data_IF_218067470115
#
_entry.id   IF_218067470115
#
_cell.length_a   1.000
_cell.length_b   1.000
_cell.length_c   1.000
_cell.angle_alpha   90.00
_cell.angle_beta   90.00
_cell.angle_gamma   90.00
#
_symmetry.space_group_name_H-M   'P 1'
#
loop_
_entity.id
_entity.type
_entity.pdbx_description
1 polymer ?
#
# COMPACT_ATOMS: atom_id res chain seq x y z
N UNK A 1 1.61 -41.59 -34.83
CA UNK A 1 0.66 -41.04 -33.99
C UNK A 1 1.64 -40.46 -32.11
N UNK A 2 2.27 -41.65 -31.51
CA UNK A 2 3.29 -41.73 -30.73
C UNK A 2 4.72 -40.24 -30.44
N UNK A 3 5.03 -40.13 -32.15
CA UNK A 3 6.05 -39.72 -32.38
C UNK A 3 5.82 -37.69 -31.96
N UNK A 4 4.25 -37.96 -32.84
CA UNK A 4 3.39 -36.00 -32.77
C UNK A 4 3.61 -35.61 -31.58
N UNK A 5 2.46 -36.70 -30.61
CA UNK A 5 2.13 -36.38 -29.25
C UNK A 5 3.46 -35.88 -28.36
N UNK A 6 4.81 -36.37 -28.58
CA UNK A 6 6.22 -36.62 -27.74
C UNK A 6 6.41 -34.90 -28.31
N UNK A 7 6.21 -34.39 -29.43
CA UNK A 7 6.44 -33.35 -30.15
C UNK A 7 6.12 -31.96 -29.57
N UNK A 8 4.36 -32.66 -29.16
CA UNK A 8 3.67 -31.46 -28.89
C UNK A 8 3.75 -30.80 -26.94
N UNK A 9 4.02 -32.21 -25.99
CA UNK A 9 4.16 -32.06 -25.23
C UNK A 9 5.93 -31.14 -25.07
N UNK A 10 6.73 -31.70 -25.91
CA UNK A 10 7.94 -31.06 -25.61
C UNK A 10 7.79 -29.04 -26.26
N UNK A 11 6.95 -28.95 -27.08
CA UNK A 11 6.54 -27.69 -27.30
C UNK A 11 5.80 -26.98 -26.68
N UNK A 12 4.49 -27.97 -25.51
CA UNK A 12 4.21 -27.06 -24.49
C UNK A 12 4.98 -27.03 -23.20
N UNK A 13 6.29 -27.89 -22.77
CA UNK A 13 7.09 -27.67 -21.95
C UNK A 13 8.07 -26.29 -22.37
N UNK A 14 8.27 -26.44 -23.65
CA UNK A 14 8.98 -25.03 -23.49
C UNK A 14 8.22 -23.49 -23.65
N UNK A 15 6.96 -23.59 -24.16
CA UNK A 15 6.26 -22.77 -23.66
C UNK A 15 5.89 -22.46 -22.37
N UNK A 16 5.71 -23.23 -21.89
CA UNK A 16 5.36 -23.41 -20.06
C UNK A 16 7.11 -22.53 -19.52
N UNK A 17 8.05 -23.32 -19.69
CA UNK A 17 9.34 -22.76 -19.14
C UNK A 17 9.73 -21.28 -19.41
N UNK A 18 9.19 -20.59 -21.04
CA UNK A 18 9.17 -19.47 -20.86
C UNK A 18 8.39 -18.51 -20.76
N UNK A 19 7.06 -19.00 -20.20
CA UNK A 19 5.99 -18.11 -19.54
C UNK A 19 6.85 -17.78 -17.90
N UNK A 20 7.08 -19.19 -17.58
CA UNK A 20 8.01 -18.97 -16.40
C UNK A 20 8.81 -18.00 -15.74
N UNK A 21 9.53 -18.30 -16.87
CA UNK A 21 10.98 -17.59 -16.85
C UNK A 21 10.44 -15.34 -17.04
N UNK A 22 9.41 -15.62 -17.93
CA UNK A 22 9.06 -13.94 -18.05
C UNK A 22 8.52 -13.82 -16.49
N UNK A 23 7.42 -14.67 -16.04
CA UNK A 23 6.77 -13.92 -14.72
C UNK A 23 7.90 -13.80 -13.57
N UNK A 24 8.71 -14.49 -14.05
CA UNK A 24 10.17 -13.81 -12.88
C UNK A 24 10.47 -12.98 -13.09
N UNK A 25 11.11 -12.52 -13.77
CA UNK A 25 11.33 -10.92 -14.51
C UNK A 25 10.85 -10.26 -14.46
N UNK A 26 9.48 -10.58 -14.86
CA UNK A 26 8.14 -9.06 -14.46
C UNK A 26 8.07 -8.80 -13.12
N UNK A 27 7.83 -10.29 -12.20
CA UNK A 27 8.01 -10.34 -10.41
C UNK A 27 9.13 -9.51 -10.25
N UNK A 28 10.24 -9.57 -10.24
CA UNK A 28 11.46 -8.70 -10.05
C UNK A 28 11.51 -7.52 -10.11
N UNK A 29 11.18 -7.26 -11.12
CA UNK A 29 11.01 -5.93 -11.16
C UNK A 29 9.77 -4.97 -10.80
N UNK A 30 8.51 -5.57 -10.83
CA UNK A 30 7.44 -5.30 -10.02
C UNK A 30 7.97 -5.21 -7.94
N UNK A 31 8.95 -5.88 -7.60
CA UNK A 31 9.16 -5.81 -6.59
C UNK A 31 10.00 -4.93 -5.78
N UNK A 32 11.34 -4.41 -7.40
CA UNK A 32 12.23 -3.74 -7.04
C UNK A 32 12.27 -2.18 -7.53
N UNK A 33 13.02 -1.61 -6.70
CA UNK A 33 12.52 0.38 -6.67
C UNK A 33 14.08 0.82 -6.78
N UNK A 34 14.40 1.69 -7.44
CA UNK A 34 15.92 2.32 -7.89
C UNK A 34 16.16 3.80 -7.62
N UNK A 35 16.70 3.98 -6.87
CA UNK A 35 17.37 5.20 -6.60
C UNK A 35 17.38 6.42 -7.42
N UNK A 36 18.11 5.51 -7.96
CA UNK A 36 19.19 6.13 -9.47
C UNK A 36 18.59 5.91 -10.87
N UNK A 37 17.18 5.56 -10.79
CA UNK A 37 16.48 5.28 -11.90
C UNK A 37 15.37 6.34 -12.00
N UNK A 38 15.65 7.65 -12.71
CA UNK A 38 14.77 8.44 -13.36
C UNK A 38 13.10 7.45 -13.21
N UNK A 39 12.27 8.28 -12.43
CA UNK A 39 10.15 8.23 -12.95
C UNK A 39 10.80 8.03 -14.55
N UNK A 40 10.54 7.36 -14.94
CA UNK A 40 10.24 7.26 -16.88
C UNK A 40 8.97 7.03 -16.65
N UNK A 41 8.64 8.12 -17.80
CA UNK A 41 7.24 7.75 -18.74
C UNK A 41 7.35 6.44 -19.14
N UNK A 42 7.22 5.38 -18.36
CA UNK A 42 7.16 3.85 -18.40
C UNK A 42 6.91 3.57 -20.30
N UNK A 43 6.13 4.57 -20.96
CA UNK A 43 5.21 4.27 -22.06
C UNK A 43 6.57 4.36 -23.47
N UNK A 44 7.21 3.26 -23.59
CA UNK A 44 8.22 2.59 -24.98
C UNK A 44 7.39 3.33 -25.90
N UNK A 45 8.53 4.41 -26.43
CA UNK A 45 8.06 5.01 -27.49
C UNK A 45 7.92 4.04 -29.15
N UNK A 46 8.53 2.65 -28.95
CA UNK A 46 8.76 1.92 -30.28
C UNK A 46 7.64 0.95 -29.80
N UNK A 47 7.25 -0.17 -30.85
CA UNK A 47 6.85 -1.43 -30.62
C UNK A 47 7.64 -2.57 -30.32
N UNK A 48 9.05 -2.10 -31.00
CA UNK A 48 10.15 -2.85 -30.14
C UNK A 48 10.78 -2.87 -28.77
N UNK A 49 10.47 -1.75 -28.41
CA UNK A 49 10.77 -1.05 -26.99
C UNK A 49 9.99 -1.76 -26.12
N UNK A 50 8.40 -1.65 -26.56
CA UNK A 50 6.83 -2.63 -25.63
C UNK A 50 7.61 -3.62 -25.66
N UNK A 51 7.78 -4.40 -26.62
CA UNK A 51 8.13 -5.83 -26.70
C UNK A 51 9.04 -6.24 -25.47
N UNK A 52 9.90 -5.24 -25.74
CA UNK A 52 11.33 -6.03 -24.84
C UNK A 52 10.51 -5.51 -23.07
N UNK A 53 10.41 -4.64 -22.78
CA UNK A 53 9.74 -4.26 -21.37
C UNK A 53 8.46 -5.47 -21.27
N UNK A 54 7.47 -6.05 -22.12
CA UNK A 54 6.85 -6.60 -22.11
C UNK A 54 7.55 -8.28 -21.10
N UNK A 55 8.34 -8.38 -22.20
CA UNK A 55 9.35 -9.75 -22.05
C UNK A 55 10.50 -9.74 -20.73
N UNK A 56 10.93 -8.56 -20.55
CA UNK A 56 12.17 -8.41 -19.78
C UNK A 56 11.95 -7.70 -18.71
N UNK A 57 10.91 -7.09 -18.29
CA UNK A 57 10.67 -6.00 -17.80
C UNK A 57 11.60 -4.82 -17.99
N UNK A 58 11.42 -3.83 -17.00
CA UNK A 58 11.86 -2.38 -16.96
C UNK A 58 12.24 -2.49 -15.50
N UNK A 59 13.67 -1.55 -15.29
CA UNK A 59 13.64 -0.80 -14.11
C UNK A 59 12.66 0.28 -13.44
N UNK A 60 12.41 0.33 -12.28
CA UNK A 60 10.91 1.19 -11.71
C UNK A 60 11.87 2.18 -10.14
N UNK A 61 11.87 3.55 -10.88
CA UNK A 61 12.86 3.96 -10.44
C UNK A 61 12.01 4.49 -8.92
N UNK A 62 12.31 4.88 -7.74
CA UNK A 62 11.67 5.07 -6.14
C UNK A 62 11.46 6.51 -6.57
N UNK A 63 9.94 6.28 -6.14
CA UNK A 63 8.94 7.55 -5.85
C UNK A 63 9.50 8.46 -5.33
N UNK A 64 9.20 10.08 -5.79
CA UNK A 64 10.19 11.32 -5.68
C UNK A 64 9.01 12.16 -4.52
N UNK A 65 9.87 13.09 -3.71
CA UNK A 65 9.46 14.14 -3.39
C UNK A 65 8.55 15.30 -4.13
N UNK A 66 7.11 15.24 -4.68
CA UNK A 66 6.99 16.73 -5.71
C UNK A 66 6.26 17.04 -5.15
N UNK A 67 5.72 17.34 -3.53
CA UNK A 67 5.08 19.01 -3.42
C UNK A 67 5.75 18.36 -2.08
N UNK A 68 5.44 20.07 -1.82
CA UNK A 68 5.61 20.20 -0.08
C UNK A 68 4.86 20.30 0.87
N UNK A 69 4.72 19.88 2.09
CA UNK A 69 3.56 19.63 2.72
C UNK A 69 4.33 20.91 3.77
N UNK A 70 3.26 22.20 3.56
CA UNK A 70 2.92 23.39 4.14
C UNK A 70 2.76 23.62 5.72
N UNK A 71 2.81 22.64 5.71
CA UNK A 71 2.54 22.35 7.41
C UNK A 71 3.61 22.32 8.56
N UNK A 72 4.05 23.47 9.59
CA UNK A 72 5.14 23.07 10.27
C UNK A 72 5.35 21.80 10.52
N UNK A 73 6.50 20.89 10.26
CA UNK A 73 6.84 19.72 10.63
C UNK A 73 8.76 19.66 10.34
N UNK A 74 8.75 18.27 11.40
CA UNK A 74 10.25 17.82 11.35
C UNK A 74 10.37 16.74 10.38
N UNK A 75 11.40 17.01 9.80
CA UNK A 75 12.04 15.27 9.22
C UNK A 75 12.71 14.34 10.47
N UNK A 76 12.03 13.35 10.69
CA UNK A 76 12.13 12.17 10.99
C UNK A 76 13.09 11.08 10.16
N UNK A 77 13.54 9.98 11.36
CA UNK A 77 14.47 9.01 10.58
C UNK A 77 14.11 8.02 11.67
N UNK A 78 13.65 6.81 10.89
CA UNK A 78 13.30 5.98 11.86
C UNK A 78 13.81 4.83 11.20
N UNK A 79 14.37 3.76 12.69
CA UNK A 79 14.59 2.25 11.95
C UNK A 79 13.90 1.34 12.26
N UNK A 80 13.97 0.46 11.36
CA UNK A 80 12.75 -1.48 11.07
C UNK A 80 13.72 -1.75 12.00
N UNK A 81 13.77 -3.37 12.40
CA UNK A 81 13.67 -4.51 12.94
C UNK A 81 14.79 -4.86 12.09
N UNK A 82 14.84 -4.58 11.30
CA UNK A 82 15.85 -5.58 10.25
C UNK A 82 16.76 -4.37 9.70
N UNK A 83 17.20 -3.14 10.36
CA UNK A 83 17.92 -2.33 10.66
C UNK A 83 18.09 -0.95 9.29
N UNK A 84 16.79 -1.27 7.99
CA UNK A 84 16.81 -0.13 7.49
C UNK A 84 16.15 0.92 8.02
N UNK A 85 16.49 2.30 7.09
CA UNK A 85 16.22 3.85 7.88
C UNK A 85 15.11 3.94 7.42
N UNK A 86 14.03 4.03 7.32
CA UNK A 86 12.55 5.33 6.98
C UNK A 86 12.64 6.47 7.06
N UNK A 87 12.42 7.12 6.55
CA UNK A 87 12.01 8.55 6.49
C UNK A 87 10.62 8.95 6.28
N UNK A 88 10.35 10.16 7.14
CA UNK A 88 9.20 10.24 7.44
C UNK A 88 9.25 12.08 7.56
N UNK A 89 7.58 12.84 8.06
CA UNK A 89 7.42 14.05 8.41
C UNK A 89 6.64 13.71 9.57
N UNK A 90 7.07 14.40 11.07
CA UNK A 90 6.34 14.58 11.75
C UNK A 90 5.82 16.04 12.19
N UNK A 91 4.40 16.28 11.82
CA UNK A 91 3.67 17.69 12.64
C UNK A 91 3.33 17.63 13.72
N UNK A 92 3.38 18.45 14.25
CA UNK A 92 2.95 18.98 16.00
C UNK A 92 1.97 19.85 15.68
N UNK A 93 0.61 19.63 15.89
CA UNK A 93 -0.41 20.64 16.33
C UNK A 93 -0.05 21.25 17.42
N UNK A 94 0.23 21.34 18.72
CA UNK A 94 0.58 21.66 19.67
C UNK A 94 1.60 23.09 19.45
N UNK A 95 2.06 23.12 18.51
CA UNK A 95 2.99 24.83 18.05
C UNK A 95 1.96 25.43 17.00
N UNK A 96 0.54 24.96 17.17
CA UNK A 96 -0.50 26.12 16.12
C UNK A 96 -0.91 27.07 17.21
N UNK A 97 -0.61 28.15 16.41
CA UNK A 97 -0.82 29.71 17.08
C UNK A 97 -2.47 29.83 17.13
N UNK A 98 -3.10 28.80 17.35
CA UNK A 98 -4.00 29.35 17.24
C UNK A 98 -4.62 28.85 18.94
N UNK A 99 -6.00 29.80 19.24
CA UNK A 99 -6.07 29.48 20.70
C UNK A 99 -6.68 28.30 21.16
N UNK A 100 -6.76 26.84 20.63
CA UNK A 100 -7.35 25.57 20.63
C UNK A 100 -6.03 24.72 20.90
N UNK A 101 -5.35 24.65 21.57
CA UNK A 101 -4.18 23.48 21.63
C UNK A 101 -5.10 22.46 21.98
N UNK A 102 -5.35 21.39 21.03
CA UNK A 102 -6.12 19.98 21.02
C UNK A 102 -5.32 19.02 21.10
N UNK A 103 -4.60 18.29 22.11
CA UNK A 103 -4.00 17.36 21.75
C UNK A 103 -4.96 16.01 21.29
N UNK A 104 -5.39 15.89 20.37
CA UNK A 104 -6.38 14.52 19.98
C UNK A 104 -5.78 13.60 19.47
N UNK A 105 -4.37 13.36 19.66
CA UNK A 105 -3.19 12.14 19.55
C UNK A 105 -3.02 12.27 18.13
N UNK A 106 -1.90 11.57 17.51
CA UNK A 106 -1.62 11.33 16.49
C UNK A 106 -2.02 10.33 15.22
N UNK A 107 -2.36 11.05 14.12
CA UNK A 107 -2.75 10.27 13.21
C UNK A 107 -0.78 9.56 12.16
N UNK A 108 -0.60 8.19 12.41
CA UNK A 108 0.30 7.90 11.58
C UNK A 108 -0.02 7.04 10.00
N UNK A 109 0.52 7.67 9.10
CA UNK A 109 0.09 7.97 7.66
C UNK A 109 1.00 6.92 6.56
N UNK A 110 0.03 6.03 5.97
CA UNK A 110 1.24 5.32 4.99
C UNK A 110 0.27 5.10 3.77
N UNK A 111 1.50 5.80 2.73
CA UNK A 111 0.94 5.96 1.39
C UNK A 111 0.38 4.69 0.84
N UNK A 112 0.08 4.47 -0.60
CA UNK A 112 0.34 3.14 -1.62
C UNK A 112 1.42 2.59 -2.27
N UNK A 113 1.22 1.53 -2.81
CA UNK A 113 2.58 1.19 -4.04
C UNK A 113 3.24 1.86 -5.25
N UNK A 114 4.15 2.27 -5.40
CA UNK A 114 4.73 3.60 -5.84
C UNK A 114 4.30 4.63 -5.53
N UNK A 115 3.87 4.92 -4.38
CA UNK A 115 3.81 6.58 -4.08
C UNK A 115 4.59 7.26 -3.06
N UNK A 116 4.87 7.90 -2.34
CA UNK A 116 5.95 8.29 -1.31
C UNK A 116 4.58 9.71 -0.46
N UNK A 117 5.21 9.95 0.44
CA UNK A 117 4.71 10.78 1.97
C UNK A 117 3.85 12.33 1.04
N UNK A 118 4.56 12.14 0.01
CA UNK A 118 3.86 14.04 -0.58
C UNK A 118 3.04 13.38 -1.46
N UNK A 119 2.81 12.16 -1.79
CA UNK A 119 1.32 11.84 -2.46
C UNK A 119 -0.18 11.72 -1.26
N UNK A 120 0.01 11.48 0.02
CA UNK A 120 -0.69 11.54 0.96
C UNK A 120 -0.92 13.09 1.73
N UNK A 121 -0.13 14.20 1.15
CA UNK A 121 -0.22 15.78 1.70
C UNK A 121 -1.64 15.93 2.12
N UNK A 122 -2.55 15.68 1.28
CA UNK A 122 -4.05 16.67 1.56
C UNK A 122 -4.72 15.26 2.45
N UNK A 123 -4.49 14.77 2.47
CA UNK A 123 -5.36 14.07 3.54
C UNK A 123 -4.18 14.42 5.09
N UNK A 124 -3.40 14.39 4.87
CA UNK A 124 -2.40 15.17 5.92
C UNK A 124 -2.86 16.83 6.73
N UNK A 125 -2.56 17.53 5.50
CA UNK A 125 -3.63 18.24 6.25
C UNK A 125 -4.77 18.52 6.50
N UNK A 126 -5.79 17.97 5.87
CA UNK A 126 -7.00 17.53 6.47
C UNK A 126 -6.99 16.94 7.95
N UNK A 127 -6.15 16.04 8.32
CA UNK A 127 -5.96 15.91 9.71
C UNK A 127 -5.89 16.76 10.56
N UNK A 128 -4.24 17.13 10.33
CA UNK A 128 -3.73 18.43 10.93
C UNK A 128 -4.81 19.51 11.14
N UNK A 129 -5.79 19.84 10.04
CA UNK A 129 -6.35 20.86 10.16
C UNK A 129 -7.63 20.46 11.56
N UNK A 130 -8.07 19.27 11.75
CA UNK A 130 -9.05 18.76 13.07
C UNK A 130 -8.08 18.69 14.24
N UNK A 131 -7.28 18.83 14.24
CA UNK A 131 -6.47 18.82 15.44
C UNK A 131 -5.45 17.32 15.45
N UNK A 132 -5.16 17.14 14.90
CA UNK A 132 -4.62 16.12 15.28
C UNK A 132 -2.77 16.02 14.70
N UNK A 133 -1.88 15.60 15.37
CA UNK A 133 -0.47 15.32 14.88
C UNK A 133 -0.56 14.45 14.01
N UNK A 134 0.49 14.34 12.76
CA UNK A 134 0.71 13.64 11.53
C UNK A 134 2.07 13.37 11.25
N UNK A 135 2.44 11.81 11.26
CA UNK A 135 3.36 11.57 11.00
C UNK A 135 3.22 10.30 9.81
N UNK A 136 3.86 11.39 8.73
CA UNK A 136 3.81 10.15 7.48
C UNK A 136 5.08 9.70 7.26
N UNK A 137 4.67 8.85 6.51
CA UNK A 137 6.49 7.67 6.68
C UNK A 137 6.37 7.35 5.28
N UNK A 138 7.41 7.62 4.68
CA UNK A 138 7.55 6.75 3.66
C UNK A 138 8.24 5.12 3.93
N UNK A 139 7.17 4.32 3.12
CA UNK A 139 7.64 2.88 3.04
C UNK A 139 9.31 2.47 2.61
N UNK A 140 9.54 1.52 3.31
CA UNK A 140 11.14 0.83 2.62
C UNK A 140 10.80 0.96 1.15
N UNK A 141 11.85 0.80 -0.12
CA UNK A 141 11.99 1.09 -1.31
C UNK A 141 11.24 2.58 -1.87
N UNK A 142 10.70 3.52 -1.05
CA UNK A 142 10.27 4.68 -1.66
C UNK A 142 10.14 5.89 -0.97
N UNK A 143 10.42 6.73 -1.74
CA UNK A 143 10.24 8.35 -1.76
C UNK A 143 12.03 8.35 -0.59
N UNK A 144 12.40 8.82 0.08
CA UNK A 144 13.61 8.85 1.17
C UNK A 144 13.91 7.98 1.69
N UNK A 145 13.23 7.02 1.83
CA UNK A 145 13.55 5.46 2.77
C UNK A 145 14.78 4.62 2.24
N UNK A 146 15.17 4.20 2.86
CA UNK A 146 16.35 3.10 2.24
C UNK A 146 15.70 1.52 2.45
N UNK A 147 16.53 0.59 1.53
CA UNK A 147 15.65 -0.20 0.79
C UNK A 147 15.59 -0.27 -0.64
N UNK A 148 15.38 -1.37 -1.50
CA UNK A 148 15.37 -1.84 -3.00
C UNK A 148 14.07 -2.70 -3.01
N UNK A 149 13.81 -3.22 -1.89
CA UNK A 149 12.74 -4.41 -2.47
C UNK A 149 11.56 -3.76 -1.35
N UNK A 150 10.26 -4.20 -2.40
CA UNK A 150 8.46 -3.72 -1.64
C UNK A 150 7.93 -5.16 -2.14
N UNK A 151 7.52 -5.78 -1.15
CA UNK A 151 6.68 -6.96 -0.80
C UNK A 151 5.07 -6.63 -1.20
N UNK A 152 4.43 -5.50 -1.15
CA UNK A 152 3.25 -5.09 -1.42
C UNK A 152 2.14 -5.76 -0.12
N UNK A 153 2.69 -4.98 0.95
CA UNK A 153 2.36 -5.08 2.08
C UNK A 153 2.93 -6.10 3.31
N UNK A 154 3.55 -7.30 2.76
CA UNK A 154 4.28 -8.00 3.65
C UNK A 154 5.29 -7.80 4.25
N UNK A 155 6.65 -7.59 4.07
CA UNK A 155 7.40 -6.94 4.68
C UNK A 155 7.20 -5.38 5.10
N UNK A 156 6.78 -4.53 4.49
CA UNK A 156 5.84 -3.38 4.95
C UNK A 156 5.44 -3.35 6.46
N UNK A 157 4.91 -4.69 6.65
CA UNK A 157 4.20 -4.43 8.18
C UNK A 157 5.42 -4.14 9.28
N UNK A 158 6.66 -4.14 9.07
CA UNK A 158 7.64 -3.88 9.82
C UNK A 158 8.02 -2.16 10.19
N UNK A 159 7.77 -2.01 8.80
CA UNK A 159 7.66 0.03 8.30
C UNK A 159 6.35 0.46 9.81
N UNK A 160 5.42 -0.09 9.42
CA UNK A 160 3.96 0.53 10.16
C UNK A 160 4.83 -0.01 11.60
N UNK A 161 4.99 -1.17 11.98
CA UNK A 161 5.83 -1.30 13.38
C UNK A 161 6.49 -0.04 14.08
N UNK A 162 8.11 -0.42 13.35
CA UNK A 162 8.31 0.66 13.31
C UNK A 162 8.24 2.40 13.66
N UNK A 163 7.34 2.58 12.93
CA UNK A 163 6.20 3.81 12.79
C UNK A 163 5.58 4.25 14.58
N UNK A 164 4.49 2.73 14.09
CA UNK A 164 3.68 3.20 15.25
C UNK A 164 4.64 3.07 16.67
N UNK A 165 6.15 2.68 17.28
CA UNK A 165 6.99 2.03 18.36
C UNK A 165 7.63 3.91 18.50
N UNK A 166 7.54 4.52 17.28
CA UNK A 166 8.53 5.32 17.39
C UNK A 166 7.59 6.73 18.12
N UNK A 167 5.95 6.56 17.69
CA UNK A 167 5.22 7.63 18.10
C UNK A 167 4.46 7.27 19.07
N UNK A 168 4.75 5.48 19.58
CA UNK A 168 4.63 5.63 21.22
C UNK A 168 5.74 5.96 22.26
N UNK A 169 6.76 5.90 21.82
CA UNK A 169 7.67 5.99 22.57
C UNK A 169 8.10 7.76 23.04
N UNK A 170 7.24 8.46 22.00
CA UNK A 170 6.74 10.01 22.22
C UNK A 170 5.98 10.32 22.96
N UNK A 171 5.55 9.10 23.29
CA UNK A 171 4.63 9.17 24.65
C UNK A 171 2.57 9.52 24.53
N UNK A 172 2.90 9.44 23.17
CA UNK A 172 1.30 8.83 22.58
C UNK A 172 1.08 7.92 22.93
N UNK A 173 -0.09 8.38 23.24
CA UNK A 173 -1.24 7.26 23.92
C UNK A 173 -2.65 6.65 23.00
N UNK A 174 -2.72 8.00 22.06
CA UNK A 174 -3.89 7.96 21.39
C UNK A 174 -3.15 8.20 19.70
N UNK A 175 -2.87 7.01 19.22
CA UNK A 175 -2.23 6.54 18.00
C UNK A 175 -3.58 5.57 16.92
N UNK A 176 -3.36 6.91 16.06
CA UNK A 176 -4.18 6.27 14.75
C UNK A 176 -3.44 5.95 13.79
N UNK A 177 -4.01 4.73 12.55
CA UNK A 177 -3.30 4.01 11.63
C UNK A 177 -4.14 4.79 10.48
N UNK A 178 -3.75 5.22 9.52
CA UNK A 178 -4.34 6.14 7.90
C UNK A 178 -3.45 5.16 7.25
N UNK A 179 -3.81 4.59 5.85
CA UNK A 179 -3.43 3.54 5.13
C UNK A 179 -4.56 3.64 3.57
N UNK A 180 -3.21 3.83 2.91
CA UNK A 180 -4.00 3.43 1.42
C UNK A 180 -3.74 2.25 0.65
N UNK A 181 -4.43 1.35 0.29
CA UNK A 181 -3.99 0.81 -0.76
C UNK A 181 -2.86 -0.28 -0.05
N UNK A 182 -1.69 -0.53 -0.68
CA UNK A 182 -0.46 -1.05 0.04
C UNK A 182 -0.25 -0.41 1.82
N UNK A 183 -0.87 0.38 1.91
CA UNK A 183 -0.40 1.00 3.20
C UNK A 183 -1.56 0.54 4.33
N UNK A 184 -2.67 0.22 3.95
CA UNK A 184 -3.75 -0.20 4.59
C UNK A 184 -3.23 -1.58 4.89
N UNK A 185 -2.89 -2.22 3.89
CA UNK A 185 -2.79 -4.04 3.70
C UNK A 185 -1.45 -4.02 4.82
N UNK A 186 -0.39 -3.31 4.70
CA UNK A 186 0.67 -2.79 5.74
C UNK A 186 -0.12 -2.74 7.45
N UNK A 187 -0.88 -1.94 7.60
CA UNK A 187 -1.26 -1.84 8.43
C UNK A 187 -1.89 -3.33 9.38
N UNK A 188 -2.88 -3.72 8.35
CA UNK A 188 -3.61 -4.97 8.86
C UNK A 188 -2.87 -6.02 9.26
N UNK A 189 -1.69 -6.05 8.54
CA UNK A 189 -0.83 -7.18 8.65
C UNK A 189 -0.05 -7.09 10.23
N UNK A 190 0.26 -5.83 9.86
CA UNK A 190 1.37 -5.36 11.33
C UNK A 190 0.05 -5.13 12.84
N UNK A 191 -1.30 -5.26 12.82
CA UNK A 191 -1.84 -5.47 13.52
C UNK A 191 -2.14 -7.01 13.98
N UNK A 192 -1.78 -7.87 12.67
CA UNK A 192 -1.71 -9.54 12.89
C UNK A 192 -0.79 -9.76 13.61
N UNK A 193 0.30 -9.49 12.93
CA UNK A 193 2.12 -9.77 13.26
C UNK A 193 3.01 -9.62 14.85
N UNK A 194 2.23 -8.54 14.84
CA UNK A 194 3.24 -7.71 16.17
C UNK A 194 2.62 -7.05 16.85
N UNK A 195 0.95 -7.56 16.92
CA UNK A 195 -0.03 -6.78 18.43
C UNK A 195 0.07 -5.58 18.61
N UNK A 196 0.05 -4.65 17.76
CA UNK A 196 0.00 -3.10 17.77
C UNK A 196 -1.47 -2.72 18.26
N UNK A 197 -1.34 -2.02 18.83
CA UNK A 197 -3.01 -1.97 19.18
C UNK A 197 -3.09 -0.05 19.25
N UNK A 198 -3.25 0.31 17.78
CA UNK A 198 -4.14 1.63 17.64
C UNK A 198 -4.94 1.92 18.12
N UNK A 199 -5.67 3.29 18.58
CA UNK A 199 -7.05 3.10 18.93
C UNK A 199 -8.00 3.27 17.90
N UNK A 200 -7.48 4.15 16.54
CA UNK A 200 -8.68 3.53 15.85
C UNK A 200 -7.96 3.36 14.11
N UNK A 201 -8.88 2.69 13.09
CA UNK A 201 -7.84 2.88 11.96
C UNK A 201 -8.54 2.94 10.87
N UNK A 202 -8.16 3.81 9.50
CA UNK A 202 -8.97 4.13 8.28
C UNK A 202 -7.83 3.94 7.08
N UNK A 203 -8.81 2.76 6.86
CA UNK A 203 -8.13 2.12 5.37
C UNK A 203 -9.07 2.05 4.51
N UNK A 204 -8.33 2.55 3.22
CA UNK A 204 -8.61 3.11 2.14
C UNK A 204 -8.46 2.04 1.03
N UNK A 205 -8.82 1.57 0.25
CA UNK A 205 -9.22 0.54 -0.49
C UNK A 205 -8.00 -0.51 -0.14
N UNK A 206 -7.67 -1.23 0.64
CA UNK A 206 -6.91 -2.25 0.69
C UNK A 206 -7.37 -3.74 -0.01
N UNK A 207 -6.82 -4.04 -0.90
CA UNK A 207 -6.52 -5.73 -1.58
C UNK A 207 -6.88 -6.59 -0.39
N UNK A 208 -7.94 -7.93 -1.13
CA UNK A 208 -8.08 -9.18 -0.36
C UNK A 208 -7.27 -9.63 0.24
N UNK A 209 -6.51 -10.42 -0.92
CA UNK A 209 -4.96 -11.32 -1.27
C UNK A 209 -4.19 -10.45 -1.97
N UNK A 210 -2.84 -10.65 -1.67
CA UNK A 210 -1.49 -10.36 -2.36
C UNK A 210 -2.06 -11.09 -4.59
N UNK A 211 -2.50 -12.20 -3.99
CA UNK A 211 -3.01 -12.53 -5.48
C UNK A 211 -4.31 -11.71 -6.26
N UNK A 212 -4.95 -11.28 -5.52
CA UNK A 212 -5.93 -10.13 -5.70
C UNK A 212 -5.55 -8.28 -6.41
N UNK A 213 -4.37 -8.20 -5.46
CA UNK A 213 -3.45 -7.04 -5.99
C UNK A 213 -2.72 -7.26 -6.97
N UNK A 214 -1.97 -8.26 -7.64
CA UNK A 214 -1.49 -8.70 -8.69
C UNK A 214 -2.59 -8.91 -9.76
N UNK A 215 -3.59 -9.76 -9.49
CA UNK A 215 -5.08 -9.62 -10.65
C UNK A 215 -5.42 -7.92 -10.95
N UNK A 216 -5.72 -7.19 -9.95
CA UNK A 216 -6.18 -5.90 -10.08
C UNK A 216 -4.93 -4.95 -11.37
N UNK A 217 -3.85 -5.33 -11.17
CA UNK A 217 -2.81 -4.77 -12.03
C UNK A 217 -3.01 -5.47 -13.49
N UNK A 218 -3.10 -6.35 -13.28
CA UNK A 218 -3.59 -7.17 -14.68
C UNK A 218 -4.65 -6.97 -15.45
N UNK A 219 -5.68 -6.44 -14.80
CA UNK A 219 -7.06 -5.96 -15.01
C UNK A 219 -7.06 -4.53 -15.84
N UNK A 220 -5.93 -3.75 -15.08
CA UNK A 220 -5.67 -2.53 -15.61
C UNK A 220 -4.79 -2.45 -17.02
N UNK A 221 -3.75 -3.73 -17.19
CA UNK A 221 -3.31 -3.50 -18.33
C UNK A 221 -4.20 -4.50 -19.41
N UNK A 222 -5.24 -4.63 -19.18
CA UNK A 222 -6.06 -5.35 -19.93
C UNK A 222 -5.38 -7.14 -20.38
N UNK A 223 -4.58 -7.74 -19.29
CA UNK A 223 -4.27 -8.56 -19.53
C UNK A 223 -5.19 -9.73 -18.75
N UNK A 224 -4.69 -11.12 -18.96
CA UNK A 224 -5.79 -12.26 -18.73
C UNK A 224 -4.92 -12.37 -17.29
N UNK A 225 -5.96 -12.08 -16.05
CA UNK A 225 -5.19 -12.48 -14.78
C UNK A 225 -5.03 -14.01 -14.37
N UNK A 226 -5.92 -14.95 -15.12
CA UNK A 226 -4.78 -16.23 -15.04
C UNK A 226 -4.64 -16.69 -16.53
N UNK A 227 -3.39 -17.79 -16.59
CA UNK A 227 -2.50 -18.08 -15.12
C UNK A 227 -1.46 -17.09 -14.68
N UNK A 228 -1.68 -15.78 -14.96
CA UNK A 228 -0.49 -14.79 -15.30
C UNK A 228 -0.29 -14.30 -13.44
N UNK A 229 -1.44 -14.02 -12.72
CA UNK A 229 -1.45 -13.80 -11.46
C UNK A 229 -0.69 -14.35 -10.35
N UNK A 230 -1.21 -15.77 -10.76
CA UNK A 230 -0.73 -16.98 -10.01
C UNK A 230 1.15 -17.17 -9.73
N UNK A 231 1.41 -17.22 -11.32
CA UNK A 231 2.97 -17.52 -11.78
C UNK A 231 3.31 -15.59 -11.28
N UNK A 232 2.96 -14.84 -11.13
CA UNK A 232 3.99 -13.49 -11.09
C UNK A 232 3.96 -13.72 -9.12
N UNK A 233 2.76 -13.73 -8.32
CA UNK A 233 2.70 -13.91 -7.06
C UNK A 233 3.88 -15.41 -6.65
N UNK A 234 4.07 -16.23 -7.36
CA UNK A 234 4.77 -17.42 -6.71
C UNK A 234 6.06 -16.95 -7.18
N UNK A 235 6.56 -16.10 -7.92
CA UNK A 235 7.87 -16.02 -8.28
C UNK A 235 8.16 -14.67 -7.20
N UNK A 236 6.87 -13.93 -7.71
CA UNK A 236 7.40 -12.54 -6.49
C UNK A 236 7.95 -13.00 -5.19
N UNK A 237 7.29 -13.83 -4.65
CA UNK A 237 7.19 -14.80 -3.36
C UNK A 237 8.36 -15.65 -3.26
N UNK A 238 8.87 -16.26 -4.25
CA UNK A 238 9.86 -17.22 -4.54
C UNK A 238 11.29 -16.03 -3.82
N UNK A 239 11.33 -15.05 -4.88
CA UNK A 239 12.28 -14.38 -4.94
C UNK A 239 12.42 -13.31 -3.80
N UNK A 240 11.53 -12.91 -2.91
CA UNK A 240 11.68 -12.37 -1.59
C UNK A 240 11.47 -13.05 -0.50
N UNK A 241 11.83 -14.37 -0.90
CA UNK A 241 11.90 -15.71 0.60
C UNK A 241 10.44 -15.54 1.71
N UNK A 242 9.45 -15.61 0.80
CA UNK A 242 8.10 -15.39 1.54
C UNK A 242 6.56 -16.87 0.66
N UNK A 243 5.84 -17.02 1.61
CA UNK A 243 4.48 -17.22 0.75
C UNK A 243 3.67 -16.78 0.45
N UNK A 244 3.59 -15.76 -0.69
CA UNK A 244 3.33 -14.49 -1.45
C UNK A 244 1.79 -15.01 -1.27
N UNK A 245 0.76 -16.31 -1.19
CA UNK A 245 -0.40 -16.74 -1.70
C UNK A 245 -0.75 -16.82 0.52
N UNK A 246 0.21 -16.45 0.91
CA UNK A 246 -0.40 -16.27 2.73
C UNK A 246 -0.74 -15.06 2.99
N UNK A 247 0.01 -14.20 1.69
CA UNK A 247 -0.48 -12.62 2.43
C UNK A 247 -2.01 -12.01 2.21
N UNK A 248 -2.50 -12.39 3.23
CA UNK A 248 -4.06 -12.33 2.42
C UNK A 248 -4.41 -11.07 3.66
N UNK A 249 -4.69 -9.90 3.31
CA UNK A 249 -5.50 -8.63 4.81
C UNK A 249 -6.88 -9.20 5.16
N UNK A 250 -7.91 -10.28 4.15
CA UNK A 250 -8.79 -10.21 4.23
C UNK A 250 -8.91 -11.16 5.81
N UNK A 251 -8.01 -12.18 5.65
CA UNK A 251 -7.61 -12.97 7.02
C UNK A 251 -7.23 -12.26 8.12
N UNK A 252 -6.55 -11.12 8.20
CA UNK A 252 -5.82 -10.46 8.84
C UNK A 252 -6.94 -9.65 9.76
N UNK A 253 -7.99 -9.26 9.17
CA UNK A 253 -8.98 -8.62 9.45
C UNK A 253 -9.85 -9.01 10.25
N UNK A 254 -9.61 -10.56 10.74
CA UNK A 254 -10.05 -11.42 11.93
C UNK A 254 -9.28 -10.89 12.97
N UNK A 255 -8.10 -9.90 13.21
CA UNK A 255 -7.39 -9.73 14.29
C UNK A 255 -7.54 -8.03 14.94
N UNK A 256 -8.34 -7.08 13.93
CA UNK A 256 -8.47 -6.20 13.97
C UNK A 256 -9.84 -5.57 14.96
N UNK A 257 -9.59 -5.38 16.54
CA UNK A 257 -10.57 -5.21 17.50
C UNK A 257 -11.25 -3.75 17.40
N UNK A 258 -10.09 -2.77 17.50
CA UNK A 258 -10.15 -1.38 17.22
C UNK A 258 -11.35 -1.14 16.20
N UNK A 259 -11.94 0.36 16.67
CA UNK A 259 -12.71 0.89 15.61
C UNK A 259 -12.18 0.81 14.74
N UNK A 260 -13.08 1.00 13.40
CA UNK A 260 -12.18 0.79 11.71
C UNK A 260 -13.01 1.61 10.65
N UNK A 261 -12.77 2.37 9.95
CA UNK A 261 -13.19 3.22 9.61
C UNK A 261 -12.64 2.44 7.89
N UNK A 262 -13.41 1.97 7.26
CA UNK A 262 -13.11 1.26 5.77
C UNK A 262 -13.68 1.98 4.32
N UNK A 263 -12.84 2.88 3.42
CA UNK A 263 -13.72 3.35 2.29
C UNK A 263 -12.57 3.18 1.47
N UNK A 264 -13.67 2.68 0.16
CA UNK A 264 -13.74 2.25 -1.21
C UNK A 264 -14.40 3.11 -2.31
N UNK A 265 -13.27 3.18 -3.45
CA UNK A 265 -14.20 3.93 -4.77
C UNK A 265 -15.24 2.79 -5.53
N UNK A 266 -16.19 3.06 -5.89
CA UNK A 266 -17.07 2.56 -6.65
C UNK A 266 -16.61 2.13 -8.28
N UNK A 267 -15.67 3.20 -8.40
CA UNK A 267 -15.27 2.76 -9.88
C UNK A 267 -13.47 2.37 -9.99
N UNK A 268 -13.25 2.07 -8.70
CA UNK A 268 -12.37 1.25 -8.48
C UNK A 268 -11.79 -0.08 -9.74
N UNK A 269 -10.68 -0.24 -10.19
CA UNK A 269 -10.44 -0.91 -11.38
C UNK A 269 -9.34 -1.77 -10.62
N UNK A 270 -9.05 -2.07 -9.99
CA UNK A 270 -7.98 -2.84 -9.05
C UNK A 270 -8.39 -3.73 -7.74
N UNK A 271 -9.32 -2.76 -6.62
CA UNK A 271 -9.64 -3.50 -5.92
C UNK A 271 -11.46 -3.77 -6.10
N UNK A 272 -11.78 -5.15 -6.32
CA UNK A 272 -13.30 -5.14 -6.37
C UNK A 272 -14.16 -4.96 -5.31
N UNK A 273 -15.58 -4.76 -5.67
CA UNK A 273 -16.57 -4.65 -4.53
C UNK A 273 -16.44 -6.14 -3.30
N UNK A 274 -15.92 -7.42 -3.98
CA UNK A 274 -15.74 -8.31 -3.10
C UNK A 274 -14.84 -8.57 -2.40
N UNK A 275 -13.60 -8.08 -2.66
CA UNK A 275 -12.88 -7.95 -1.51
C UNK A 275 -12.87 -6.80 -0.60
N UNK A 276 -13.52 -6.19 -0.85
CA UNK A 276 -13.79 -4.77 0.34
C UNK A 276 -14.92 -5.61 1.13
N UNK A 277 -15.83 -5.84 0.35
CA UNK A 277 -16.77 -6.94 1.38
C UNK A 277 -16.27 -7.84 1.79
N UNK A 278 -15.27 -8.72 1.96
CA UNK A 278 -14.84 -10.00 2.72
C UNK A 278 -13.92 -9.51 3.61
N UNK A 279 -13.49 -8.03 3.45
CA UNK A 279 -12.51 -7.88 4.85
C UNK A 279 -13.71 -6.88 5.38
N UNK A 280 -14.63 -6.22 4.96
CA UNK A 280 -15.37 -5.78 6.24
C UNK A 280 -16.11 -6.98 6.75
N UNK A 281 -16.82 -7.73 6.36
CA UNK A 281 -17.15 -9.24 6.92
C UNK A 281 -16.19 -9.67 8.19
N UNK A 282 -15.02 -9.96 7.61
CA UNK A 282 -14.07 -10.00 8.49
C UNK A 282 -13.58 -9.88 9.55
N UNK A 283 -13.69 -8.23 9.43
CA UNK A 283 -13.35 -7.39 10.72
C UNK A 283 -13.84 -7.60 12.26
N UNK A 284 -13.02 -8.11 13.38
CA UNK A 284 -13.44 -8.35 14.56
C UNK A 284 -13.97 -7.74 15.61
N UNK A 285 -13.65 -5.67 14.86
CA UNK A 285 -14.18 -4.60 15.65
C UNK A 285 -15.82 -5.25 15.41
N UNK A 286 -16.32 -4.42 16.79
CA UNK A 286 -17.54 -4.15 16.41
C UNK A 286 -18.00 -2.68 16.05
N UNK A 287 -17.07 -2.05 16.39
CA UNK A 287 -17.43 -0.45 15.61
C UNK A 287 -16.58 -0.64 14.18
N UNK A 288 -17.48 -0.88 13.51
CA UNK A 288 -17.12 -1.19 11.93
C UNK A 288 -17.85 -0.12 10.81
N UNK A 289 -17.26 1.05 10.16
CA UNK A 289 -18.08 1.87 9.09
C UNK A 289 -17.69 0.90 8.00
N UNK A 290 -18.23 0.91 6.98
CA UNK A 290 -17.72 0.81 5.29
C UNK A 290 -18.49 2.31 4.72
N UNK A 291 -17.82 3.06 3.79
CA UNK A 291 -18.28 3.93 3.01
C UNK A 291 -17.35 3.90 1.76
N UNK A 292 -19.05 3.95 0.53
CA UNK A 292 -18.72 3.69 -0.63
C UNK A 292 -18.32 4.89 -1.43
N UNK A 293 -17.51 5.33 -2.21
CA UNK A 293 -17.51 7.32 -2.98
C UNK A 293 -17.76 6.51 -4.93
N UNK A 294 -18.85 6.99 -5.33
CA UNK A 294 -19.26 6.75 -6.35
C UNK A 294 -18.98 7.10 -7.19
N UNK A 295 -17.93 8.18 -7.34
CA UNK A 295 -17.44 8.66 -8.75
C UNK A 295 -15.14 8.65 -8.73
N UNK A 296 -15.16 8.01 -7.73
CA UNK A 296 -13.95 7.27 -7.19
C UNK A 296 -13.46 6.13 -7.79
N UNK A 297 -12.11 6.80 -8.19
CA UNK A 297 -11.43 5.06 -8.60
C UNK A 297 -10.34 4.43 -7.71
N UNK A 298 -9.15 4.06 -7.88
CA UNK A 298 -8.14 3.81 -7.17
C UNK A 298 -7.13 4.68 -7.26
N UNK A 299 -7.71 5.68 -6.47
CA UNK A 299 -7.34 7.16 -6.58
C UNK A 299 -7.66 8.01 -5.13
N UNK A 300 -6.62 8.92 -4.62
CA UNK A 300 -7.15 9.44 -3.32
C UNK A 300 -8.60 9.87 -3.36
N UNK A 301 -9.52 9.28 -2.54
CA UNK A 301 -10.98 10.14 -1.87
C UNK A 301 -10.91 11.05 -1.52
N UNK A 302 -9.55 11.56 -0.68
CA UNK A 302 -9.62 13.07 -0.40
C UNK A 302 -9.45 14.00 -1.47
N UNK A 303 -8.80 13.91 -2.56
CA UNK A 303 -9.02 14.83 -3.13
C UNK A 303 -10.30 14.81 -4.57
N UNK A 304 -10.58 13.69 -4.37
CA UNK A 304 -11.77 13.30 -5.89
C UNK A 304 -13.40 13.84 -5.18
N UNK A 305 -13.14 13.40 -3.48
CA UNK A 305 -14.53 13.96 -3.02
C UNK A 305 -14.30 14.17 -1.95
N UNK A 306 -13.70 15.51 -1.52
CA UNK A 306 -13.21 15.88 -0.88
C UNK A 306 -14.19 16.31 0.51
N UNK A 307 -15.33 16.67 0.09
CA UNK A 307 -16.48 17.48 1.26
C UNK A 307 -16.91 15.68 2.25
N UNK A 308 -17.01 15.05 1.12
CA UNK A 308 -17.87 13.47 1.58
C UNK A 308 -16.90 12.68 2.42
N UNK A 309 -15.64 12.45 1.96
CA UNK A 309 -14.22 12.52 2.65
C UNK A 309 -13.85 13.09 3.98
N UNK A 310 -14.26 14.37 4.15
CA UNK A 310 -13.57 15.26 5.76
C UNK A 310 -15.06 15.14 6.21
N UNK A 311 -16.22 14.93 5.62
CA UNK A 311 -17.49 14.76 6.44
C UNK A 311 -17.19 13.19 7.30
N UNK A 312 -16.92 12.38 6.41
CA UNK A 312 -16.95 10.62 6.62
C UNK A 312 -16.01 10.52 8.11
N UNK A 313 -14.28 11.19 7.60
CA UNK A 313 -13.48 10.87 8.44
C UNK A 313 -13.41 11.64 10.05
N UNK A 314 -13.95 13.36 9.62
CA UNK A 314 -14.19 13.70 10.90
C UNK A 314 -15.22 13.07 11.72
N UNK A 315 -16.58 12.97 11.53
CA UNK A 315 -17.69 11.72 12.08
C UNK A 315 -17.04 11.08 12.70
N UNK A 316 -16.31 9.76 11.79
CA UNK A 316 -15.85 8.57 12.20
C UNK A 316 -14.44 9.18 13.92
N UNK A 317 -13.96 10.39 13.82
CA UNK A 317 -12.75 10.57 14.65
C UNK A 317 -13.08 11.35 16.06
N UNK A 318 -14.52 11.84 15.68
CA UNK A 318 -14.99 12.37 17.07
C UNK A 318 -15.94 11.86 17.97
N UNK A 319 -16.53 10.21 17.23
CA UNK A 319 -17.03 8.95 18.09
C UNK A 319 -15.98 8.47 18.87
#
# INVERSE_FOLDING_TARGET
MKKWLKRIGYTLLILFIFINIICALQAYHLTHFYANVPLQDTTPQSSIAKFGVTLFGAPVGKSVIEDSFNVPHKNIRLKTEDGLTLAGWYADNSNRDDTIKTDKGTIIMFHGHGSCRSGIIKEAEAFYSLGYNVCMIDFRAHGESEGEVCTIGYIESKDVKAAYDYVAKLGEKNIILYGISLGAAAIMKAINDYNIQPSKIILEMPFGTLLDAVKGRLRLMNLPEQPLASLLTFWGGTEQGFWAFGNKPEEFAKKITCPVLLQWGKMDPRVTQKETGDIYANLASTQKTLVKYDSCGHESLCKKENGKWMQTVTQFLTK
#
